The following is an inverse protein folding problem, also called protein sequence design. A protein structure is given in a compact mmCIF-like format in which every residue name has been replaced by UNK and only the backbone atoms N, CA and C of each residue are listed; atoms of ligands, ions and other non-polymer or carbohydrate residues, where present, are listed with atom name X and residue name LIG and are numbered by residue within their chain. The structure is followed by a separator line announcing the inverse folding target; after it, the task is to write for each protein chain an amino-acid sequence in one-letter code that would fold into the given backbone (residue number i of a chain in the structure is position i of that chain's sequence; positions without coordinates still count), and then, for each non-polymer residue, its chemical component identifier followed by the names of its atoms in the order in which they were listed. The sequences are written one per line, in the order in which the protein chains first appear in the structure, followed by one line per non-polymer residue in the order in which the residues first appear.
data_IF_938865720191
#
_entry.id   IF_938865720191
#
_cell.length_a   1.000
_cell.length_b   1.000
_cell.length_c   1.000
_cell.angle_alpha   90.00
_cell.angle_beta   90.00
_cell.angle_gamma   90.00
#
_symmetry.space_group_name_H-M   'P 1'
#
loop_
_entity.id
_entity.type
_entity.pdbx_description
1 polymer ?
#
# COMPACT_ATOMS: atom_id res chain seq x y z
N UNK A 1 -3.03 3.24 27.63
CA UNK A 1 -3.22 3.53 26.89
C UNK A 1 -4.35 2.79 25.97
N UNK A 2 -5.84 3.88 25.83
CA UNK A 2 -6.87 3.04 25.20
C UNK A 2 -6.78 2.48 23.84
N UNK A 3 -6.78 1.94 23.25
CA UNK A 3 -6.39 1.72 21.61
C UNK A 3 -8.52 1.49 21.37
N UNK A 4 -8.88 3.09 20.97
CA UNK A 4 -10.55 3.17 20.51
C UNK A 4 -10.03 2.02 19.23
N UNK A 5 -11.05 0.90 19.01
CA UNK A 5 -11.17 0.34 17.85
C UNK A 5 -12.34 0.93 17.43
N UNK A 6 -12.29 1.49 15.99
CA UNK A 6 -13.54 2.01 15.38
C UNK A 6 -13.78 1.10 14.58
N UNK A 7 -14.87 0.38 14.47
CA UNK A 7 -15.61 -0.87 13.84
C UNK A 7 -15.30 -0.03 12.16
N UNK A 8 -14.76 -0.55 11.37
CA UNK A 8 -15.15 -0.52 9.91
C UNK A 8 -16.24 -0.40 9.60
N UNK A 9 -17.17 -0.84 9.91
CA UNK A 9 -18.81 -0.49 9.46
C UNK A 9 -18.94 0.39 9.82
N UNK A 10 -18.51 1.15 10.72
CA UNK A 10 -18.96 3.15 11.45
C UNK A 10 -18.36 3.77 9.93
N UNK A 11 -17.26 3.83 9.64
CA UNK A 11 -16.27 4.43 8.45
C UNK A 11 -17.14 4.41 7.17
N UNK A 12 -17.93 3.31 6.90
CA UNK A 12 -18.59 3.22 5.55
C UNK A 12 -19.98 3.83 5.79
N UNK A 13 -20.22 4.02 7.24
CA UNK A 13 -22.09 5.05 7.21
C UNK A 13 -21.83 6.01 7.46
N UNK A 14 -20.38 7.03 8.00
CA UNK A 14 -20.10 7.77 8.12
C UNK A 14 -20.01 8.30 6.81
N UNK A 15 -19.43 7.92 5.51
CA UNK A 15 -19.01 8.50 3.99
C UNK A 15 -20.28 8.49 3.20
N UNK A 16 -21.39 7.52 3.99
CA UNK A 16 -23.03 8.06 3.36
C UNK A 16 -23.79 8.74 3.60
N UNK A 17 -23.16 9.96 4.93
CA UNK A 17 -23.88 10.64 5.55
C UNK A 17 -23.58 12.25 4.86
N UNK A 18 -22.19 12.13 4.80
CA UNK A 18 -22.04 13.23 4.28
C UNK A 18 -22.41 13.75 2.73
N UNK A 19 -22.59 12.87 1.87
CA UNK A 19 -23.08 13.19 0.59
C UNK A 19 -24.54 14.24 0.18
N UNK A 20 -24.38 14.78 0.46
CA UNK A 20 -25.81 15.89 0.44
C UNK A 20 -24.93 16.74 -0.83
N UNK A 21 -25.23 17.04 -1.65
CA UNK A 21 -25.27 17.79 -3.03
C UNK A 21 -23.58 17.97 -3.56
N UNK A 22 -23.61 16.81 -4.20
CA UNK A 22 -22.53 17.06 -5.02
C UNK A 22 -21.96 15.72 -5.54
N UNK A 23 -22.12 15.93 -7.31
CA UNK A 23 -22.09 14.75 -8.24
C UNK A 23 -21.89 13.00 -7.26
N UNK A 24 -23.18 12.43 -6.95
CA UNK A 24 -22.25 11.22 -6.56
C UNK A 24 -21.36 10.38 -7.11
N UNK A 25 -20.13 10.51 -6.38
CA UNK A 25 -18.86 9.85 -6.47
C UNK A 25 -19.12 8.24 -5.89
N UNK A 26 -19.41 7.26 -6.61
CA UNK A 26 -19.53 5.97 -6.03
C UNK A 26 -18.29 6.21 -5.06
N UNK A 27 -18.08 5.52 -4.03
CA UNK A 27 -16.98 5.36 -3.35
C UNK A 27 -17.12 4.17 -2.78
N UNK A 28 -15.62 3.24 -3.46
CA UNK A 28 -15.46 1.75 -3.66
C UNK A 28 -14.18 1.90 -2.36
N UNK A 29 -14.07 1.69 -0.92
CA UNK A 29 -12.57 2.19 -0.09
C UNK A 29 -12.25 0.61 -0.42
N UNK A 30 -11.02 0.28 -0.69
CA UNK A 30 -10.18 -0.75 -0.33
C UNK A 30 -9.42 -0.77 0.55
N UNK A 31 -8.27 0.50 0.42
CA UNK A 31 -7.19 0.31 1.71
C UNK A 31 -7.39 1.60 2.06
N UNK A 32 -6.81 1.97 3.40
CA UNK A 32 -6.92 2.90 4.33
C UNK A 32 -5.41 3.12 4.75
N UNK A 33 -5.17 4.33 4.69
CA UNK A 33 -3.90 4.95 5.38
C UNK A 33 -3.97 5.96 6.19
N UNK A 34 -3.59 5.85 7.39
CA UNK A 34 -3.50 7.36 8.12
C UNK A 34 -2.12 7.94 8.07
N UNK A 35 -1.88 8.86 8.02
CA UNK A 35 -0.34 10.02 7.57
C UNK A 35 0.03 9.49 9.19
N UNK A 36 1.16 9.77 9.36
CA UNK A 36 1.97 10.02 10.72
C UNK A 36 1.70 11.02 11.64
N UNK A 37 1.50 12.15 10.95
CA UNK A 37 0.93 13.06 11.92
C UNK A 37 -0.73 12.62 12.47
N UNK A 38 -1.02 11.83 12.13
CA UNK A 38 -2.58 11.11 12.78
C UNK A 38 -3.85 11.96 12.29
N UNK A 39 -3.34 13.55 11.13
CA UNK A 39 -4.43 14.33 10.85
C UNK A 39 -5.05 14.32 9.55
N UNK A 40 -4.06 13.00 8.77
CA UNK A 40 -5.05 12.89 7.25
C UNK A 40 -4.93 11.63 7.23
N UNK A 41 -6.74 11.06 6.28
CA UNK A 41 -6.57 9.53 6.16
C UNK A 41 -6.38 9.64 4.89
N UNK A 42 -5.96 8.83 3.88
CA UNK A 42 -5.51 8.53 2.62
C UNK A 42 -6.68 7.14 2.25
N UNK A 43 -7.36 7.25 1.63
CA UNK A 43 -8.38 6.04 1.11
C UNK A 43 -8.38 5.85 -0.81
N UNK A 44 -8.25 4.39 -1.22
CA UNK A 44 -8.02 3.84 -2.26
C UNK A 44 -9.39 4.24 -2.38
N UNK A 45 -9.86 4.25 -3.47
CA UNK A 45 -11.12 4.53 -4.00
C UNK A 45 -10.85 2.88 -5.47
N UNK A 46 -11.41 1.91 -5.36
CA UNK A 46 -11.32 1.27 -6.25
C UNK A 46 -12.06 1.42 -7.49
N UNK A 47 -13.37 1.56 -7.36
CA UNK A 47 -14.40 2.17 -8.12
C UNK A 47 -13.97 3.10 -9.57
N UNK A 48 -13.28 3.93 -8.89
CA UNK A 48 -12.82 5.20 -9.77
C UNK A 48 -11.19 5.39 -10.37
N UNK A 49 -10.48 4.14 -9.65
CA UNK A 49 -8.97 4.20 -9.56
C UNK A 49 -8.02 5.14 -8.47
N UNK A 50 -9.15 5.96 -7.46
CA UNK A 50 -8.66 7.31 -7.04
C UNK A 50 -7.73 7.00 -5.62
N UNK A 51 -7.25 8.45 -5.62
CA UNK A 51 -6.56 8.13 -4.36
C UNK A 51 -7.28 9.63 -3.21
N UNK A 52 -8.05 9.00 -2.33
CA UNK A 52 -8.78 9.98 -1.79
C UNK A 52 -7.77 11.09 0.12
N UNK A 53 -7.34 12.34 0.02
CA UNK A 53 -7.06 12.61 1.34
C UNK A 53 -8.58 12.90 2.01
N UNK A 54 -8.66 12.62 3.29
CA UNK A 54 -9.30 12.92 4.10
C UNK A 54 -9.17 13.77 5.53
N UNK A 55 -10.00 14.32 6.25
CA UNK A 55 -9.78 14.39 7.66
C UNK A 55 -9.77 13.46 8.34
N UNK A 56 -8.69 12.78 9.39
CA UNK A 56 -8.18 12.04 10.35
C UNK A 56 -9.77 11.54 10.61
N UNK A 57 -10.57 12.09 11.07
CA UNK A 57 -12.54 12.35 11.57
C UNK A 57 -13.08 11.51 10.02
N UNK A 58 -12.75 11.56 8.74
CA UNK A 58 -13.63 11.38 8.04
C UNK A 58 -14.52 11.94 7.11
N UNK A 59 -14.86 13.08 7.87
CA UNK A 59 -15.89 13.93 7.36
C UNK A 59 -15.54 14.72 6.93
N UNK A 60 -14.42 15.15 5.62
CA UNK A 60 -13.94 15.94 5.04
C UNK A 60 -13.44 15.34 4.22
N UNK A 61 -13.48 15.77 3.13
CA UNK A 61 -13.07 15.34 1.87
C UNK A 61 -11.74 16.35 1.74
N UNK A 62 -10.44 16.56 1.44
CA UNK A 62 -9.77 17.76 0.94
C UNK A 62 -9.08 17.50 0.42
N UNK A 63 -8.45 16.26 -1.02
CA UNK A 63 -8.08 16.51 -2.02
C UNK A 63 -8.58 14.84 -2.58
N UNK A 64 -8.37 15.20 -3.90
CA UNK A 64 -7.91 13.06 -4.49
C UNK A 64 -7.05 13.84 -5.68
N UNK A 65 -6.91 12.42 -5.95
CA UNK A 65 -5.99 12.44 -7.26
C UNK A 65 -6.79 11.47 -8.39
N UNK A 66 -6.89 10.75 -9.45
CA UNK A 66 -6.71 9.71 -10.41
C UNK A 66 -5.33 9.35 -10.98
N UNK A 67 -5.84 7.99 -10.99
CA UNK A 67 -4.26 7.06 -11.66
C UNK A 67 -4.92 6.36 -12.91
N UNK A 68 -4.15 5.75 -13.65
CA UNK A 68 -4.91 5.18 -14.66
C UNK A 68 -5.05 3.66 -14.77
N UNK A 69 -4.75 3.12 -13.07
CA UNK A 69 -5.22 1.96 -13.15
C UNK A 69 -5.31 1.95 -11.49
N UNK A 70 -6.23 1.16 -10.85
CA UNK A 70 -6.33 0.89 -9.22
C UNK A 70 -5.03 1.13 -8.37
N UNK A 71 -5.41 1.45 -6.99
CA UNK A 71 -4.45 1.90 -6.59
C UNK A 71 -4.42 -0.03 -5.79
N UNK A 72 -3.84 -0.09 -5.46
CA UNK A 72 -2.92 -1.26 -4.93
C UNK A 72 -2.68 -1.21 -3.25
N UNK A 73 -1.84 -0.45 -3.08
CA UNK A 73 -1.36 -0.20 -2.03
C UNK A 73 -0.28 1.18 -1.87
N UNK A 74 -0.19 1.75 -0.16
CA UNK A 74 0.79 2.83 -0.30
C UNK A 74 1.31 2.87 1.18
N UNK A 75 2.48 3.98 1.15
CA UNK A 75 3.57 3.93 2.35
C UNK A 75 3.52 5.25 1.99
N UNK A 76 4.16 5.69 3.75
CA UNK A 76 4.93 7.27 3.63
C UNK A 76 6.20 7.09 4.25
N UNK A 77 7.33 8.23 3.29
CA UNK A 77 8.43 8.03 3.91
C UNK A 77 8.45 9.26 4.99
N UNK A 78 9.90 9.24 5.65
CA UNK A 78 9.77 10.08 6.78
C UNK A 78 10.04 11.53 6.35
N UNK A 79 10.14 11.63 4.91
CA UNK A 79 10.08 13.46 4.38
C UNK A 79 8.27 13.81 3.72
N UNK A 80 7.43 12.74 4.31
CA UNK A 80 6.10 13.54 4.14
C UNK A 80 5.59 12.79 2.38
N UNK A 81 6.38 11.67 1.56
CA UNK A 81 5.91 11.73 0.65
C UNK A 81 5.13 10.32 0.40
N UNK A 82 4.36 10.15 -0.22
CA UNK A 82 3.29 9.24 -0.15
C UNK A 82 3.55 8.68 -1.67
N UNK A 83 3.85 7.31 -1.50
CA UNK A 83 4.50 6.62 -2.04
C UNK A 83 3.25 5.34 -2.68
N UNK A 84 2.51 5.13 -4.18
CA UNK A 84 1.71 4.40 -4.17
C UNK A 84 1.93 3.80 -5.55
N UNK A 85 1.66 2.52 -5.06
CA UNK A 85 1.75 1.16 -6.22
C UNK A 85 0.53 1.45 -6.89
N UNK A 86 0.10 1.15 -8.31
CA UNK A 86 -0.94 0.65 -8.96
C UNK A 86 -1.04 -0.40 -9.92
N UNK A 87 -2.04 -1.31 -10.04
CA UNK A 87 -2.32 -2.57 -10.66
C UNK A 87 -1.54 -2.04 -12.40
N UNK A 88 -1.57 -3.24 -13.24
CA UNK A 88 -1.60 -3.31 -14.63
C UNK A 88 -0.39 -4.34 -14.92
N UNK A 89 -0.30 -4.38 -16.08
CA UNK A 89 0.53 -5.29 -16.90
C UNK A 89 2.08 -4.54 -16.25
N UNK A 90 2.18 -3.26 -16.84
CA UNK A 90 3.64 -2.65 -16.27
C UNK A 90 3.20 -2.04 -14.65
N UNK A 91 2.99 -2.37 -13.62
CA UNK A 91 2.66 -1.90 -12.49
C UNK A 91 3.63 -0.55 -12.58
N UNK A 92 2.88 0.06 -11.73
CA UNK A 92 3.21 1.85 -11.83
C UNK A 92 3.38 2.23 -9.96
N UNK A 93 4.61 2.63 -9.99
CA UNK A 93 4.96 3.23 -8.55
C UNK A 93 5.22 5.11 -9.12
N UNK A 94 3.82 5.94 -8.10
CA UNK A 94 3.77 6.97 -8.17
C UNK A 94 4.49 7.86 -6.41
N UNK A 95 5.23 8.66 -6.76
CA UNK A 95 5.62 9.52 -5.34
C UNK A 95 4.94 10.47 -5.30
N UNK A 96 4.21 10.71 -4.37
CA UNK A 96 3.59 12.30 -4.33
C UNK A 96 3.71 13.01 -3.10
N UNK A 97 3.79 14.59 -3.41
CA UNK A 97 3.61 15.32 -1.88
C UNK A 97 2.24 15.10 -0.98
N UNK A 98 2.98 14.23 0.19
CA UNK A 98 1.63 13.92 0.95
C UNK A 98 0.77 14.67 1.49
N UNK A 99 0.89 16.08 1.65
CA UNK A 99 0.58 17.32 1.93
C UNK A 99 -0.86 17.75 0.76
N UNK A 100 -0.16 17.99 -0.13
CA UNK A 100 -0.87 18.24 -1.70
C UNK A 100 -0.91 17.56 -2.69
N UNK A 101 -0.93 15.87 -2.36
CA UNK A 101 -1.33 15.08 -3.47
C UNK A 101 -1.36 14.85 -4.79
N UNK A 102 -0.42 15.99 -4.74
CA UNK A 102 0.36 16.03 -6.20
C UNK A 102 1.63 15.34 -6.44
N UNK A 103 0.98 14.52 -7.70
CA UNK A 103 2.28 13.70 -8.79
C UNK A 103 3.46 14.25 -8.92
N UNK A 104 4.39 14.03 -7.69
CA UNK A 104 5.81 14.68 -8.15
C UNK A 104 6.90 13.52 -9.08
N UNK A 105 6.62 12.37 -9.12
CA UNK A 105 7.30 11.65 -10.17
C UNK A 105 6.46 9.78 -10.28
N UNK A 106 6.79 9.44 -11.59
CA UNK A 106 6.34 8.31 -12.24
C UNK A 106 7.30 7.10 -12.02
N UNK A 107 7.52 6.37 -12.06
CA UNK A 107 8.50 4.83 -12.18
C UNK A 107 7.72 3.40 -12.51
N UNK A 108 8.18 2.93 -12.92
CA UNK A 108 7.74 1.23 -13.30
C UNK A 108 8.33 0.61 -12.41
N UNK A 109 7.37 -0.01 -11.72
CA UNK A 109 7.53 -0.86 -10.19
C UNK A 109 7.53 -2.40 -10.42
N UNK A 110 7.23 -2.94 -11.79
CA UNK A 110 7.74 -4.14 -11.85
C UNK A 110 6.18 -4.53 -12.42
N UNK A 111 5.95 -6.10 -12.61
CA UNK A 111 4.45 -6.42 -13.26
C UNK A 111 3.82 -7.12 -11.69
N UNK A 112 2.25 -6.04 -11.51
CA UNK A 112 1.57 -6.62 -10.65
C UNK A 112 1.74 -5.86 -9.28
N UNK A 113 2.22 -5.09 -8.98
CA UNK A 113 2.90 -4.80 -7.57
C UNK A 113 1.59 -4.84 -6.40
N UNK A 114 1.52 -5.62 -5.70
CA UNK A 114 0.21 -6.16 -4.43
C UNK A 114 0.21 -5.06 -3.42
N UNK A 115 1.67 -5.14 -2.81
CA UNK A 115 1.94 -4.55 -1.50
C UNK A 115 2.77 -2.98 -1.81
N UNK A 116 3.27 -2.23 -1.05
CA UNK A 116 4.51 -1.41 -0.74
C UNK A 116 4.51 -1.03 0.73
N UNK A 117 6.22 -1.21 1.13
CA UNK A 117 6.63 -1.01 2.54
C UNK A 117 7.36 0.18 2.27
N UNK A 118 7.62 1.21 2.96
CA UNK A 118 8.77 1.93 3.49
C UNK A 118 9.39 1.54 4.65
N UNK A 119 10.98 1.03 5.08
CA UNK A 119 11.07 0.42 5.74
C UNK A 119 12.50 1.57 6.40
N UNK A 120 12.44 1.92 7.65
CA UNK A 120 13.43 2.91 7.88
C UNK A 120 14.37 2.23 8.62
N UNK A 121 14.53 1.72 8.48
CA UNK A 121 16.21 0.92 9.06
C UNK A 121 17.16 0.48 7.66
N UNK A 122 16.45 0.24 6.36
CA UNK A 122 16.90 0.30 5.16
C UNK A 122 17.02 1.53 4.18
N UNK A 123 16.39 2.07 4.66
CA UNK A 123 15.91 3.61 3.97
C UNK A 123 15.58 3.35 3.00
N UNK A 124 14.95 2.37 2.74
CA UNK A 124 14.39 2.17 0.97
C UNK A 124 12.82 1.56 1.16
N UNK A 125 12.09 1.89 -0.35
CA UNK A 125 11.10 1.27 -0.56
C UNK A 125 11.21 -0.13 -0.72
N UNK A 126 10.21 -0.97 -0.34
CA UNK A 126 10.09 -2.46 -0.32
C UNK A 126 8.66 -2.92 -1.13
N UNK A 127 8.55 -3.32 -2.70
CA UNK A 127 7.74 -3.71 -3.14
C UNK A 127 7.34 -5.32 -3.47
N UNK A 128 6.11 -5.31 -2.67
CA UNK A 128 5.73 -7.02 -3.32
C UNK A 128 5.36 -7.24 -5.02
N UNK A 129 5.72 -8.16 -5.43
CA UNK A 129 5.61 -8.23 -6.91
C UNK A 129 4.63 -9.54 -7.04
N UNK A 130 3.52 -9.45 -6.98
CA UNK A 130 2.43 -10.65 -7.38
C UNK A 130 2.47 -11.81 -7.80
N UNK A 131 2.89 -11.97 -9.54
CA UNK A 131 2.78 -12.86 -10.23
C UNK A 131 4.91 -13.12 -10.25
N UNK A 132 5.27 -12.42 -10.16
CA UNK A 132 6.62 -12.51 -10.09
C UNK A 132 7.75 -13.81 -9.42
N UNK A 133 6.63 -13.28 -7.66
CA UNK A 133 7.01 -14.18 -6.79
C UNK A 133 8.31 -13.56 -5.95
N UNK A 134 8.19 -11.87 -6.07
CA UNK A 134 9.69 -11.31 -5.50
C UNK A 134 9.50 -10.17 -4.56
N UNK A 135 10.08 -10.06 -4.04
CA UNK A 135 10.41 -8.21 -3.36
C UNK A 135 11.19 -7.67 -4.27
N UNK A 136 11.08 -6.21 -4.54
CA UNK A 136 12.07 -5.48 -4.86
C UNK A 136 12.53 -4.28 -3.40
N UNK A 137 13.85 -4.37 -3.54
CA UNK A 137 14.03 -3.25 -3.02
C UNK A 137 14.39 -1.76 -4.05
N UNK A 138 13.62 -0.87 -3.77
CA UNK A 138 14.36 0.28 -4.44
C UNK A 138 14.52 1.71 -3.34
N UNK A 139 15.20 2.26 -3.65
CA UNK A 139 16.02 3.35 -3.21
C UNK A 139 15.09 4.49 -3.20
N UNK A 140 14.45 4.77 -2.92
CA UNK A 140 13.31 6.24 -2.57
C UNK A 140 14.19 7.61 -3.29
N UNK A 141 15.56 7.73 -3.32
CA UNK A 141 15.91 9.13 -4.07
C UNK A 141 16.49 8.67 -5.34
N UNK A 142 17.32 7.50 -5.82
CA UNK A 142 17.60 7.26 -6.93
C UNK A 142 16.90 6.65 -7.81
N UNK A 143 15.35 6.04 -7.07
CA UNK A 143 14.54 5.65 -7.87
C UNK A 143 14.97 4.25 -8.48
N UNK A 144 15.85 3.45 -8.03
CA UNK A 144 16.33 2.44 -8.93
C UNK A 144 16.30 1.31 -7.72
N UNK A 145 15.95 0.07 -8.90
CA UNK A 145 15.81 -1.36 -8.13
C UNK A 145 17.59 -1.60 -7.51
N UNK A 146 17.65 -1.78 -5.81
CA UNK A 146 18.60 -2.29 -5.43
C UNK A 146 19.01 -3.64 -5.19
N UNK A 147 17.79 -4.34 -4.73
CA UNK A 147 17.84 -5.70 -4.87
C UNK A 147 16.03 -6.46 -5.29
N UNK A 148 16.16 -7.72 -5.81
CA UNK A 148 15.07 -8.82 -5.81
C UNK A 148 15.33 -9.84 -4.99
N UNK A 149 14.37 -10.19 -4.29
CA UNK A 149 14.57 -11.16 -3.28
C UNK A 149 13.39 -12.24 -4.01
N UNK A 150 13.79 -13.35 -3.94
CA UNK A 150 12.63 -14.33 -4.25
C UNK A 150 11.83 -14.80 -3.42
N UNK A 151 10.79 -15.17 -2.77
CA UNK A 151 9.97 -14.92 -1.58
C UNK A 151 8.44 -16.28 -2.76
N UNK A 152 8.09 -16.49 -1.38
CA UNK A 152 6.65 -17.48 -1.66
C UNK A 152 6.02 -17.22 -2.61
N UNK A 153 4.65 -18.18 -3.23
CA UNK A 153 3.80 -17.84 -4.18
C UNK A 153 2.95 -16.55 -3.93
N UNK A 154 2.61 -15.71 -5.09
CA UNK A 154 1.69 -14.52 -5.17
C UNK A 154 2.04 -13.90 -3.44
N UNK A 155 3.06 -13.23 -3.20
CA UNK A 155 3.11 -12.09 -2.29
C UNK A 155 2.14 -11.26 -2.32
N UNK A 156 0.93 -10.70 -1.39
CA UNK A 156 -0.31 -9.70 -1.35
C UNK A 156 0.17 -8.93 -0.60
N UNK A 157 0.83 -8.82 0.70
CA UNK A 157 1.01 -8.14 2.08
C UNK A 157 2.41 -8.27 2.87
N UNK A 158 3.19 -7.25 3.05
CA UNK A 158 4.03 -6.89 4.12
C UNK A 158 3.79 -6.23 5.14
N UNK A 159 4.70 -6.86 6.38
CA UNK A 159 4.36 -6.09 6.97
C UNK A 159 6.41 -6.05 8.16
N UNK A 160 6.67 -4.98 8.51
CA UNK A 160 7.98 -4.39 9.44
C UNK A 160 7.90 -5.10 10.47
N UNK A 161 8.52 -5.64 11.63
CA UNK A 161 8.84 -6.11 12.51
C UNK A 161 10.10 -6.27 13.03
N UNK A 162 10.20 -6.44 14.80
CA UNK A 162 11.49 -6.64 14.66
C UNK A 162 12.57 -5.37 14.82
N UNK A 163 11.96 -3.81 15.10
CA UNK A 163 12.32 -3.00 14.95
C UNK A 163 13.08 -2.44 13.65
N UNK A 164 12.23 -2.84 12.43
CA UNK A 164 12.13 -2.74 11.53
C UNK A 164 13.56 -3.64 10.49
N UNK A 165 14.41 -4.48 11.73
CA UNK A 165 15.61 -5.40 10.98
C UNK A 165 14.86 -6.61 10.20
N UNK A 166 13.27 -6.52 10.38
CA UNK A 166 12.78 -7.67 9.69
C UNK A 166 11.22 -7.63 8.54
N UNK A 167 11.38 -8.19 7.39
CA UNK A 167 9.84 -8.09 6.70
C UNK A 167 8.87 -9.30 6.93
N UNK A 168 7.78 -9.71 7.21
CA UNK A 168 6.98 -10.52 6.89
C UNK A 168 5.95 -10.68 5.64
N UNK A 169 6.03 -11.55 5.33
CA UNK A 169 5.53 -11.33 3.77
C UNK A 169 4.17 -13.18 3.82
N UNK A 170 2.77 -11.95 3.33
CA UNK A 170 1.80 -12.94 3.39
C UNK A 170 1.73 -13.82 1.95
N UNK A 171 1.74 -14.52 1.47
CA UNK A 171 2.27 -15.46 0.24
C UNK A 171 0.48 -15.92 0.36
N UNK A 172 -0.05 -15.58 -1.07
CA UNK A 172 -1.64 -16.28 -1.46
C UNK A 172 -1.75 -17.70 -1.82
N UNK A 173 -0.63 -18.43 -1.96
CA UNK A 173 -0.46 -19.71 -2.70
C UNK A 173 0.58 -20.40 -2.18
N UNK A 174 0.14 -21.69 -1.61
CA UNK A 174 1.18 -22.70 -1.36
C UNK A 174 2.11 -22.88 -2.37
N UNK A 175 3.52 -23.13 -2.12
CA UNK A 175 4.55 -23.33 -2.59
C UNK A 175 4.75 -24.51 -3.67
N UNK A 176 3.40 -25.63 -3.41
CA UNK A 176 3.63 -26.95 -3.57
C UNK A 176 2.21 -27.36 -4.20
N UNK A 177 1.17 -27.45 -5.76
CA UNK A 177 -0.09 -28.06 -5.72
C UNK A 177 -0.09 -29.26 -4.83
N UNK A 178 -0.54 -29.19 -3.80
CA UNK A 178 -0.53 -30.21 -2.74
C UNK A 178 -2.05 -31.14 -2.78
N UNK A 179 -1.52 -32.25 -3.03
CA UNK A 179 -2.80 -33.27 -3.11
C UNK A 179 -2.88 -33.48 -1.69
N UNK A 180 -2.44 -32.93 -0.62
CA UNK A 180 -2.31 -33.04 0.76
C UNK A 180 -3.26 -32.21 1.54
N UNK A 181 -4.25 -32.31 2.35
CA UNK A 181 -4.91 -31.45 2.90
C UNK A 181 -4.10 -31.07 4.46
N UNK A 182 -4.70 -29.86 4.78
CA UNK A 182 -4.50 -28.25 4.52
C UNK A 182 -4.11 -27.79 3.38
N UNK A 183 -4.29 -26.89 2.64
CA UNK A 183 -3.55 -26.28 1.74
C UNK A 183 -3.16 -25.04 2.62
N UNK A 184 -2.04 -24.54 3.01
CA UNK A 184 -1.41 -23.35 3.81
C UNK A 184 -1.09 -22.19 3.51
N UNK A 185 -1.43 -20.87 3.64
CA UNK A 185 -0.87 -19.81 2.95
C UNK A 185 0.73 -20.18 3.19
N UNK A 186 1.41 -19.13 3.11
CA UNK A 186 2.87 -19.36 3.68
C UNK A 186 2.99 -17.72 4.12
N UNK A 187 3.53 -17.93 5.63
CA UNK A 187 4.56 -16.76 5.45
C UNK A 187 6.30 -16.91 5.43
N UNK A 188 6.89 -15.98 4.88
CA UNK A 188 8.54 -15.81 4.38
C UNK A 188 8.87 -14.51 5.33
N UNK A 189 9.73 -14.33 5.81
CA UNK A 189 10.83 -13.24 6.46
C UNK A 189 12.26 -13.08 5.80
N UNK A 190 11.65 -12.04 5.70
CA UNK A 190 13.02 -11.35 4.78
C UNK A 190 13.72 -10.69 6.01
N UNK A 191 15.27 -10.86 6.13
CA UNK A 191 16.13 -10.45 7.13
C UNK A 191 16.53 -9.02 6.19
N UNK A 192 16.33 -7.49 6.34
CA UNK A 192 16.74 -6.35 5.65
C UNK A 192 18.31 -5.81 6.36
N UNK A 193 18.43 -6.46 8.00
CA UNK A 193 19.90 -6.03 8.40
C UNK A 193 20.77 -6.89 7.72
N UNK A 194 20.77 -7.90 6.93
CA UNK A 194 21.81 -8.77 6.87
C UNK A 194 22.79 -8.86 5.10
N UNK A 195 22.80 -7.62 4.91
CA UNK A 195 23.41 -7.42 3.84
C UNK A 195 24.69 -6.45 3.77
#
# INVERSE_FOLDING_TARGET
MKKILIPVSIIAVLLCTAAKDADQTVISPDRLFLADNGKSLFVTNRAGSELIKMSADGKEMEQKVEFSSPVNAMTQDPDGNLWVVCDGNYGMMYQLDGKKLSIQSKIKSGATPSDILYNPLSQSLWVAQRFNNELWEIDPATRKVKAKITVGREPVAMASFAGDSCLLIANNMPEMPSTAYPLAAQLDIVDVSSK
#
